data_IF_331160508306
#
_entry.id   IF_331160508306
#
_cell.length_a   1.000
_cell.length_b   1.000
_cell.length_c   1.000
_cell.angle_alpha   90.00
_cell.angle_beta   90.00
_cell.angle_gamma   90.00
#
_symmetry.space_group_name_H-M   'P 1'
#
loop_
_entity.id
_entity.type
_entity.pdbx_description
1 polymer ?
#
# COMPACT_ATOMS: atom_id res chain seq x y z
N UNK A 1 -12.06 14.64 -7.40
CA UNK A 1 -11.55 15.08 -6.02
C UNK A 1 -12.35 14.16 -5.14
N UNK A 2 -11.59 13.28 -4.36
CA UNK A 2 -12.47 12.47 -3.06
C UNK A 2 -12.09 12.78 -2.30
N UNK A 3 -13.11 12.58 -0.85
CA UNK A 3 -13.13 12.95 0.09
C UNK A 3 -13.23 11.58 1.14
N UNK A 4 -12.92 11.05 2.19
CA UNK A 4 -13.13 10.17 2.76
C UNK A 4 -13.36 10.54 4.32
N UNK A 5 -14.69 9.99 4.55
CA UNK A 5 -14.36 9.40 6.40
C UNK A 5 -14.19 8.73 7.14
N UNK A 6 -13.53 8.43 7.70
CA UNK A 6 -13.26 6.88 8.65
C UNK A 6 -12.51 7.28 10.25
N UNK A 7 -12.35 5.90 10.82
CA UNK A 7 -11.83 5.89 11.88
C UNK A 7 -10.67 4.55 11.57
N UNK A 8 -9.62 4.79 12.65
CA UNK A 8 -8.49 4.05 12.42
C UNK A 8 -8.20 3.52 13.93
N UNK A 9 -7.75 2.09 14.71
CA UNK A 9 -7.30 1.96 15.53
C UNK A 9 -6.51 1.17 15.59
N UNK A 10 -5.47 1.50 15.70
CA UNK A 10 -3.81 0.71 16.04
C UNK A 10 -3.39 0.45 17.40
N UNK A 11 -2.66 -0.38 18.02
CA UNK A 11 -2.24 -1.48 18.89
C UNK A 11 -0.54 -1.74 18.65
N UNK A 12 -0.09 -1.50 19.68
CA UNK A 12 1.52 -2.03 19.30
C UNK A 12 2.07 -2.49 20.36
N UNK A 13 2.39 -3.86 20.78
CA UNK A 13 2.85 -4.28 21.64
C UNK A 13 4.51 -4.98 21.64
N UNK A 14 5.30 -4.35 22.09
CA UNK A 14 7.18 -4.82 22.07
C UNK A 14 6.82 -6.33 22.54
N UNK A 15 7.20 -7.52 22.23
CA UNK A 15 7.22 -8.84 22.62
C UNK A 15 8.23 -9.35 23.37
N UNK A 16 9.58 -8.53 22.49
CA UNK A 16 10.98 -8.89 23.43
C UNK A 16 11.46 -7.30 23.03
N UNK A 17 12.83 -7.60 23.35
CA UNK A 17 13.81 -6.20 23.12
C UNK A 17 13.47 -5.80 21.71
N UNK A 18 13.78 -6.56 21.36
CA UNK A 18 14.01 -5.85 19.65
C UNK A 18 12.79 -6.58 18.54
N UNK A 19 11.95 -7.34 19.55
CA UNK A 19 10.56 -7.28 18.58
C UNK A 19 9.39 -6.61 19.00
N UNK A 20 8.55 -6.20 17.83
CA UNK A 20 7.30 -5.56 18.41
C UNK A 20 6.22 -5.90 17.30
N UNK A 21 5.29 -6.24 17.35
CA UNK A 21 4.07 -6.51 16.87
C UNK A 21 3.25 -5.39 17.02
N UNK A 22 2.36 -4.92 15.57
CA UNK A 22 1.25 -3.90 15.27
C UNK A 22 0.27 -4.28 14.56
N UNK A 23 -0.96 -3.87 15.20
CA UNK A 23 -2.35 -4.62 14.65
C UNK A 23 -3.36 -3.19 14.29
N UNK A 24 -3.47 -3.10 13.08
CA UNK A 24 -4.50 -1.97 12.62
C UNK A 24 -5.97 -2.37 12.10
N UNK A 25 -6.75 -1.49 12.51
CA UNK A 25 -8.47 -1.57 12.27
C UNK A 25 -8.75 -0.50 11.76
N UNK A 26 -9.31 -0.41 10.31
CA UNK A 26 -9.62 0.92 9.81
C UNK A 26 -11.38 0.81 9.27
N UNK A 27 -11.57 1.39 9.61
CA UNK A 27 -13.40 1.68 8.97
C UNK A 27 -13.17 3.16 8.11
N UNK A 28 -13.02 2.81 6.34
CA UNK A 28 -13.32 4.65 5.69
C UNK A 28 -14.12 4.42 4.74
N UNK A 29 -14.72 5.55 4.65
CA UNK A 29 -16.25 5.36 3.29
C UNK A 29 -15.58 6.77 2.93
N UNK A 30 -15.45 6.45 1.53
CA UNK A 30 -14.44 6.81 0.24
C UNK A 30 -15.72 7.70 -0.61
N UNK A 31 -16.04 8.78 -0.84
CA UNK A 31 -16.88 9.41 -1.69
C UNK A 31 -15.98 10.24 -3.13
N UNK A 32 -16.46 9.58 -4.34
CA UNK A 32 -16.39 10.26 -5.25
C UNK A 32 -16.96 11.14 -6.47
N UNK A 33 -17.25 12.22 -6.06
CA UNK A 33 -17.78 12.85 -7.20
C UNK A 33 -18.06 12.50 -8.16
N UNK A 34 -17.19 12.11 -9.61
CA UNK A 34 -17.15 11.76 -10.72
C UNK A 34 -17.76 10.50 -10.82
N UNK A 35 -17.37 9.42 -10.05
CA UNK A 35 -17.65 8.19 -10.11
C UNK A 35 -18.15 7.56 -8.89
N UNK A 36 -19.58 7.94 -8.94
CA UNK A 36 -20.54 7.65 -7.25
C UNK A 36 -20.75 6.38 -7.26
N UNK A 37 -20.62 5.39 -8.26
CA UNK A 37 -20.61 3.72 -8.21
C UNK A 37 -20.05 3.30 -7.49
N UNK A 38 -18.48 3.70 -7.13
CA UNK A 38 -17.55 3.11 -6.80
C UNK A 38 -17.48 3.83 -4.79
N UNK A 39 -18.62 4.58 -4.48
CA UNK A 39 -18.92 5.04 -3.51
C UNK A 39 -19.77 4.38 -2.48
N UNK A 40 -18.78 3.81 -1.07
CA UNK A 40 -18.63 2.99 -0.36
C UNK A 40 -17.87 2.94 1.12
N UNK A 41 -17.97 1.62 1.29
CA UNK A 41 -17.37 1.12 2.49
C UNK A 41 -15.81 0.68 2.34
N UNK A 42 -14.61 0.75 3.01
CA UNK A 42 -13.43 0.37 2.87
C UNK A 42 -13.33 -0.32 4.64
N UNK A 43 -12.89 -1.71 4.80
CA UNK A 43 -12.72 -2.03 5.91
C UNK A 43 -11.21 -2.31 5.95
N UNK A 44 -10.37 -2.44 6.81
CA UNK A 44 -8.98 -3.14 7.08
C UNK A 44 -8.49 -3.21 8.00
N UNK A 45 -8.09 -5.24 7.70
CA UNK A 45 -7.58 -5.51 9.12
C UNK A 45 -6.02 -5.85 8.77
N UNK A 46 -5.43 -5.21 9.50
CA UNK A 46 -3.69 -5.54 9.13
C UNK A 46 -2.93 -5.56 10.47
N UNK A 47 -1.90 -6.90 10.42
CA UNK A 47 -1.06 -6.91 11.50
C UNK A 47 0.69 -7.05 10.82
N UNK A 48 1.58 -6.34 11.85
CA UNK A 48 3.32 -6.50 11.19
C UNK A 48 3.67 -6.24 12.31
N UNK A 49 4.67 -7.81 11.97
CA UNK A 49 5.59 -7.86 12.88
C UNK A 49 6.75 -6.90 12.44
N UNK A 50 7.53 -6.26 13.43
CA UNK A 50 8.58 -5.86 13.15
C UNK A 50 9.77 -6.15 14.28
N UNK A 51 11.22 -6.52 13.42
CA UNK A 51 12.62 -6.87 14.06
C UNK A 51 13.54 -5.77 13.98
N UNK A 52 13.86 -5.52 14.36
CA UNK A 52 15.07 -4.28 15.06
C UNK A 52 16.48 -5.18 15.59
N UNK A 53 17.12 -5.68 15.11
CA UNK A 53 18.03 -6.24 15.65
C UNK A 53 19.39 -5.08 16.41
N UNK A 54 19.15 -3.74 15.75
CA UNK A 54 20.07 -2.45 16.15
C UNK A 54 19.40 -1.26 16.12
N UNK A 55 20.13 -0.27 16.66
CA UNK A 55 19.36 1.20 16.20
C UNK A 55 19.68 1.74 14.73
N UNK A 56 20.57 0.48 14.06
CA UNK A 56 20.72 0.96 12.40
C UNK A 56 19.65 0.63 11.72
N UNK A 57 18.60 0.01 11.97
CA UNK A 57 17.34 -0.61 10.93
C UNK A 57 16.54 -1.69 11.51
N UNK A 58 15.78 -2.07 10.81
CA UNK A 58 14.66 -2.66 11.07
C UNK A 58 14.10 -3.63 10.02
N UNK A 59 13.47 -4.33 10.17
CA UNK A 59 13.01 -5.35 9.28
C UNK A 59 11.04 -5.94 9.33
N UNK A 60 10.22 -5.77 8.62
CA UNK A 60 9.03 -5.57 8.75
C UNK A 60 8.47 -7.25 8.01
N UNK A 61 7.64 -7.75 8.96
CA UNK A 61 6.42 -8.36 7.53
C UNK A 61 5.30 -8.20 8.07
N UNK A 62 4.46 -8.07 7.23
CA UNK A 62 2.91 -7.41 7.39
C UNK A 62 1.97 -8.31 6.74
N UNK A 63 0.75 -8.49 6.96
CA UNK A 63 -0.08 -9.17 6.04
C UNK A 63 -1.67 -8.07 6.42
N UNK A 64 -2.19 -7.83 5.03
CA UNK A 64 -3.41 -6.58 5.03
C UNK A 64 -4.49 -7.70 4.34
N UNK A 65 -5.77 -7.28 5.18
CA UNK A 65 -7.03 -8.20 4.62
C UNK A 65 -7.83 -6.60 4.87
N UNK A 66 -8.34 -6.13 3.06
CA UNK A 66 -9.01 -5.36 2.77
C UNK A 66 -10.59 -5.45 2.17
N UNK A 67 -11.44 -5.40 2.50
CA UNK A 67 -12.78 -5.38 1.84
C UNK A 67 -13.30 -4.12 1.52
N UNK A 68 -13.73 -4.11 0.31
CA UNK A 68 -13.96 -2.79 -0.46
C UNK A 68 -15.47 -3.33 -0.82
N UNK A 69 -16.58 -2.40 -0.21
CA UNK A 69 -17.98 -2.76 -0.66
C UNK A 69 -18.21 -1.31 -0.89
N UNK A 70 -19.22 -1.53 -2.13
CA UNK A 70 -18.84 -0.32 -3.04
C UNK A 70 -20.73 -0.01 -3.39
N UNK A 71 -21.16 0.75 -3.75
CA UNK A 71 -22.53 1.24 -4.38
C UNK A 71 -22.86 -0.17 -6.24
N UNK A 72 -22.02 0.04 -6.93
CA UNK A 72 -22.11 -1.34 -7.70
C UNK A 72 -21.32 -2.09 -7.78
N UNK A 73 -21.59 -3.32 -7.40
CA UNK A 73 -20.81 -5.12 -7.11
C UNK A 73 -19.93 -5.00 -7.94
N UNK A 74 -20.09 -4.68 -9.11
CA UNK A 74 -18.18 -4.79 -9.91
C UNK A 74 -17.35 -4.68 -9.50
N UNK A 75 -17.36 -3.06 -8.40
CA UNK A 75 -16.26 -2.44 -8.10
C UNK A 75 -15.73 -3.09 -6.74
N UNK A 76 -16.93 -4.00 -6.06
CA UNK A 76 -16.54 -4.26 -4.34
C UNK A 76 -15.50 -5.65 -5.02
N UNK A 77 -14.76 -5.59 -4.04
CA UNK A 77 -13.27 -6.37 -3.93
C UNK A 77 -12.99 -6.91 -2.22
N UNK A 78 -12.57 -8.08 -2.81
CA UNK A 78 -11.79 -8.53 -1.38
C UNK A 78 -10.43 -8.39 -1.62
N UNK A 79 -9.48 -8.20 -0.99
CA UNK A 79 -7.77 -7.83 -0.93
C UNK A 79 -7.14 -8.64 -0.14
N UNK A 80 -6.10 -9.40 -0.09
CA UNK A 80 -5.37 -9.97 0.63
C UNK A 80 -4.09 -9.61 0.08
N UNK A 81 -3.06 -9.03 0.72
CA UNK A 81 -1.65 -8.64 0.65
C UNK A 81 -0.49 -9.25 1.86
N UNK A 82 0.82 -9.34 1.04
CA UNK A 82 1.89 -9.45 1.97
C UNK A 82 2.71 -8.71 1.67
N UNK A 83 3.14 -8.11 3.19
CA UNK A 83 4.47 -7.11 2.70
C UNK A 83 5.32 -7.17 3.50
N UNK A 84 6.64 -6.93 3.41
CA UNK A 84 8.30 -7.15 3.65
C UNK A 84 8.61 -6.00 3.53
N UNK A 85 9.25 -5.21 4.65
CA UNK A 85 10.53 -4.38 4.36
C UNK A 85 11.31 -3.99 5.34
N UNK A 86 12.61 -3.41 4.93
CA UNK A 86 13.82 -3.26 5.35
C UNK A 86 14.35 -1.89 4.99
N UNK A 87 14.72 -1.26 6.37
CA UNK A 87 15.49 0.37 6.67
C UNK A 87 16.65 -0.08 7.13
N UNK A 88 17.76 0.71 6.49
CA UNK A 88 19.32 0.60 7.46
C UNK A 88 19.86 2.05 6.87
N UNK A 89 20.84 2.46 8.11
CA UNK A 89 21.44 2.95 8.30
C UNK A 89 22.76 2.57 8.19
N UNK A 90 23.55 3.25 6.84
CA UNK A 90 24.58 2.52 6.41
C UNK A 90 25.83 2.80 7.13
N UNK A 91 25.77 3.70 7.37
CA UNK A 91 27.03 5.24 7.83
C UNK A 91 26.78 6.24 7.18
N UNK A 92 28.15 7.24 7.39
CA UNK A 92 28.68 8.45 6.64
C UNK A 92 26.56 9.02 6.40
N UNK A 93 25.56 8.78 6.89
CA UNK A 93 24.70 9.43 7.22
C UNK A 93 23.51 9.05 5.80
N UNK A 94 23.82 8.07 5.05
CA UNK A 94 23.27 7.02 4.30
C UNK A 94 22.63 6.31 5.23
N UNK A 95 21.08 6.18 3.74
CA UNK A 95 19.72 6.02 4.60
C UNK A 95 19.19 5.29 3.44
N UNK A 96 18.98 3.73 3.61
CA UNK A 96 17.43 3.05 2.67
C UNK A 96 16.84 2.55 3.17
N UNK A 97 15.63 2.62 2.41
CA UNK A 97 13.99 1.78 2.57
C UNK A 97 13.98 0.78 1.92
N UNK A 98 13.72 -0.68 2.17
CA UNK A 98 13.09 -1.40 0.38
C UNK A 98 12.04 -1.42 1.22
N UNK A 99 10.80 -1.72 0.62
CA UNK A 99 9.28 -2.33 0.98
C UNK A 99 8.81 -2.64 -0.43
N UNK A 100 8.49 -4.16 -0.21
CA UNK A 100 7.41 -4.98 -1.55
C UNK A 100 6.83 -5.71 -0.86
N UNK A 101 5.66 -5.77 -1.63
CA UNK A 101 4.62 -6.32 -1.69
C UNK A 101 3.51 -7.54 -2.70
N UNK A 102 3.23 -8.09 -2.28
CA UNK A 102 2.25 -9.51 -3.07
C UNK A 102 0.78 -9.22 -2.89
N UNK A 103 -0.42 -8.67 -3.55
CA UNK A 103 -1.52 -8.47 -3.20
C UNK A 103 -2.42 -9.15 -3.93
N UNK A 104 -3.47 -10.13 -3.54
CA UNK A 104 -4.17 -11.06 -4.32
C UNK A 104 -5.64 -10.23 -4.12
N UNK A 105 -6.46 -9.62 -4.82
CA UNK A 105 -7.69 -8.99 -5.45
C UNK A 105 -8.48 -9.57 -5.91
N UNK A 106 -9.61 -9.83 -5.72
CA UNK A 106 -10.83 -10.49 -6.17
C UNK A 106 -12.08 -9.73 -6.06
N UNK A 107 -12.57 -9.29 -7.31
CA UNK A 107 -13.90 -8.65 -7.19
C UNK A 107 -15.47 -9.68 -7.45
N UNK A 108 -16.60 -8.90 -6.62
CA UNK A 108 -17.59 -9.74 -6.11
C UNK A 108 -18.57 -9.93 -7.42
N UNK A 109 -18.19 -9.33 -8.82
CA UNK A 109 -19.31 -9.03 -9.68
C UNK A 109 -18.46 -8.96 -10.74
N UNK A 110 -19.19 -9.59 -11.81
CA UNK A 110 -18.69 -9.91 -13.59
C UNK A 110 -17.89 -7.91 -13.67
N UNK A 111 -17.38 -8.28 -14.28
CA UNK A 111 -16.29 -7.07 -15.05
C UNK A 111 -17.21 -6.50 -16.21
N UNK A 112 -17.59 -5.51 -16.49
CA UNK A 112 -18.18 -4.46 -17.14
C UNK A 112 -16.90 -3.67 -18.08
N UNK A 113 -17.09 -3.38 -19.17
CA UNK A 113 -16.55 -2.38 -20.05
C UNK A 113 -17.49 -0.96 -20.29
N UNK A 114 -16.79 0.03 -19.09
CA UNK A 114 -17.30 1.27 -19.60
C UNK A 114 -18.27 1.21 -18.39
N UNK A 115 -18.63 0.12 -17.47
CA UNK A 115 -20.22 0.12 -17.12
C UNK A 115 -21.05 -0.35 -18.00
N UNK A 116 -20.70 -0.71 -19.32
CA UNK A 116 -22.33 -1.09 -20.22
C UNK A 116 -22.45 -2.71 -20.21
N UNK A 117 -20.83 -2.77 -20.87
CA UNK A 117 -20.90 -4.42 -21.92
C UNK A 117 -19.93 -5.50 -20.78
N UNK A 118 -21.08 -6.49 -20.41
CA UNK A 118 -20.67 -7.49 -19.30
C UNK A 118 -19.93 -8.26 -20.02
N UNK A 119 -18.24 -8.33 -19.05
CA UNK A 119 -17.48 -9.26 -19.79
C UNK A 119 -17.74 -11.05 -19.22
N UNK A 120 -18.69 -11.15 -18.74
CA UNK A 120 -19.34 -12.47 -18.44
C UNK A 120 -18.23 -13.20 -17.32
N UNK A 121 -16.93 -12.48 -16.55
CA UNK A 121 -15.61 -12.76 -15.66
C UNK A 121 -15.45 -11.69 -14.87
N UNK A 122 -15.41 -12.84 -13.55
CA UNK A 122 -15.22 -12.51 -12.13
C UNK A 122 -13.88 -11.75 -12.41
N UNK A 123 -13.11 -10.67 -12.05
CA UNK A 123 -12.15 -10.19 -12.34
C UNK A 123 -11.22 -10.61 -10.79
N UNK A 124 -10.26 -11.53 -11.08
CA UNK A 124 -8.94 -11.12 -10.39
C UNK A 124 -7.87 -11.13 -10.35
N UNK A 125 -7.20 -10.38 -9.56
CA UNK A 125 -5.72 -9.40 -9.55
C UNK A 125 -4.37 -9.81 -9.18
N UNK A 126 -3.52 -10.10 -9.86
CA UNK A 126 -1.46 -10.24 -8.68
C UNK A 126 -1.43 -8.73 -8.67
N UNK A 127 -0.96 -8.27 -8.02
CA UNK A 127 -0.74 -6.85 -7.58
C UNK A 127 1.16 -6.85 -6.85
N UNK A 128 1.98 -6.76 -7.76
CA UNK A 128 3.44 -7.06 -7.18
C UNK A 128 3.83 -5.15 -7.25
N UNK A 129 4.50 -5.30 -5.78
CA UNK A 129 5.01 -3.79 -5.97
C UNK A 129 6.57 -3.68 -4.88
N UNK A 130 6.94 -2.63 -5.45
CA UNK A 130 8.20 -2.75 -5.11
C UNK A 130 9.20 -0.83 -5.06
N UNK A 131 8.86 -0.52 -4.02
CA UNK A 131 9.36 0.56 -3.21
C UNK A 131 10.99 0.48 -2.79
N UNK A 132 11.95 1.73 -3.07
CA UNK A 132 13.13 1.61 -2.55
C UNK A 132 13.13 3.53 -2.29
N UNK A 133 13.27 3.72 -1.62
CA UNK A 133 13.85 5.00 -1.08
C UNK A 133 15.75 5.27 -0.13
N UNK A 134 16.41 6.16 -0.81
CA UNK A 134 17.30 6.27 -0.86
C UNK A 134 17.88 7.84 -0.35
N UNK A 135 18.03 7.78 0.84
CA UNK A 135 18.60 9.67 1.19
C UNK A 135 19.68 9.75 1.83
N UNK A 136 20.30 10.45 2.04
CA UNK A 136 21.81 11.32 3.34
C UNK A 136 20.77 11.98 4.57
N UNK A 137 21.26 11.63 5.30
CA UNK A 137 20.11 12.24 6.63
C UNK A 137 21.09 13.71 6.76
N UNK A 138 22.30 13.37 6.69
CA UNK A 138 23.08 15.47 6.97
C UNK A 138 23.05 16.07 5.98
N UNK A 139 21.80 15.52 4.07
CA UNK A 139 21.55 16.43 3.20
C UNK A 139 20.44 17.65 3.74
N UNK A 140 20.58 18.29 5.07
CA UNK A 140 19.95 19.10 4.95
C UNK A 140 20.09 21.49 4.40
N UNK A 141 19.04 21.32 2.99
CA UNK A 141 19.04 22.79 3.24
C UNK A 141 17.95 23.30 3.60
N UNK A 142 18.32 24.59 4.15
CA UNK A 142 17.13 24.57 5.24
C UNK A 142 15.94 24.23 5.94
N UNK A 143 16.26 22.97 6.35
CA UNK A 143 15.55 22.18 6.83
C UNK A 143 14.84 21.18 6.11
N UNK A 144 15.31 20.92 4.83
CA UNK A 144 14.42 19.75 3.96
C UNK A 144 15.46 18.51 3.46
N UNK A 145 15.42 17.88 3.61
CA UNK A 145 15.93 16.52 3.15
C UNK A 145 15.41 16.10 1.69
N UNK A 146 16.45 15.87 1.30
CA UNK A 146 16.21 15.42 -0.32
C UNK A 146 16.44 13.86 0.01
N UNK A 147 15.01 12.97 -0.83
CA UNK A 147 14.96 11.25 -1.27
C UNK A 147 14.64 11.00 -2.37
N UNK A 148 15.46 10.23 -3.06
CA UNK A 148 15.22 9.90 -4.07
C UNK A 148 14.32 8.45 -3.90
N UNK A 149 13.58 8.29 -4.73
CA UNK A 149 12.65 7.38 -4.67
C UNK A 149 12.09 6.30 -6.14
N UNK A 150 12.64 5.13 -6.02
CA UNK A 150 12.30 4.50 -7.29
C UNK A 150 11.15 3.39 -6.85
N UNK A 151 9.86 3.41 -7.59
CA UNK A 151 8.83 2.55 -7.22
C UNK A 151 8.37 1.95 -8.48
N UNK A 152 8.33 0.74 -8.51
CA UNK A 152 7.92 -0.67 -9.58
C UNK A 152 6.46 -0.80 -9.10
N UNK A 153 5.65 -1.01 -10.27
CA UNK A 153 4.29 -1.59 -9.84
C UNK A 153 3.55 -2.39 -10.41
N UNK A 154 3.56 -3.88 -11.08
CA UNK A 154 3.08 -4.62 -11.88
C UNK A 154 1.41 -5.41 -11.65
N UNK A 155 0.15 -5.33 -12.09
CA UNK A 155 -0.84 -5.95 -12.17
C UNK A 155 -0.80 -6.72 -13.59
N UNK A 156 -1.29 -8.03 -12.76
CA UNK A 156 -1.91 -8.94 -13.53
C UNK A 156 -3.24 -9.16 -13.47
N UNK A 157 -3.85 -9.36 -14.26
CA UNK A 157 -5.38 -9.63 -14.19
C UNK A 157 -5.69 -10.99 -15.46
N UNK A 158 -6.82 -11.87 -14.61
CA UNK A 158 -7.33 -12.86 -15.29
C UNK A 158 -8.11 -12.29 -16.39
N UNK A 159 -8.40 -11.27 -17.09
CA UNK A 159 -8.87 -10.21 -18.01
C UNK A 159 -7.33 -9.49 -18.32
N UNK A 160 -6.42 -9.86 -19.10
CA UNK A 160 -5.02 -9.26 -19.61
C UNK A 160 -4.80 -7.67 -19.79
N UNK A 161 -6.45 -8.12 -21.25
CA UNK A 161 -5.94 -6.80 -22.22
C UNK A 161 -6.75 -5.38 -22.17
N UNK A 162 -7.47 -5.94 -20.85
CA UNK A 162 -7.98 -4.73 -20.68
C UNK A 162 -7.30 -3.84 -18.25
N UNK A 163 -7.25 -5.47 -18.14
CA UNK A 163 -6.67 -4.58 -16.54
C UNK A 163 -5.44 -4.68 -16.26
N UNK A 164 -3.82 -5.65 -17.34
CA UNK A 164 -2.51 -6.09 -16.61
C UNK A 164 -1.86 -4.91 -16.98
N UNK A 165 -1.57 -4.32 -16.42
CA UNK A 165 -0.20 -2.99 -16.59
C UNK A 165 1.23 -3.11 -15.89
N UNK A 166 1.78 -2.35 -16.38
CA UNK A 166 3.28 -2.17 -15.52
C UNK A 166 3.69 -1.13 -15.22
N UNK A 167 4.57 -0.75 -14.29
CA UNK A 167 5.10 1.02 -14.59
C UNK A 167 5.64 1.01 -13.43
N UNK A 168 6.43 1.72 -14.00
CA UNK A 168 7.66 2.36 -13.61
C UNK A 168 8.35 3.44 -13.36
N UNK A 169 8.72 4.35 -12.01
CA UNK A 169 8.84 5.84 -12.41
C UNK A 169 9.40 6.20 -10.87
N UNK A 170 10.73 7.30 -11.14
CA UNK A 170 11.29 7.40 -9.99
C UNK A 170 11.18 8.80 -9.81
N UNK A 171 11.36 9.55 -8.64
CA UNK A 171 11.04 10.96 -7.93
C UNK A 171 12.14 11.14 -7.12
N UNK A 172 12.06 12.60 -7.03
CA UNK A 172 12.89 13.45 -5.94
C UNK A 172 11.98 13.82 -5.03
N UNK A 173 11.92 13.60 -4.01
CA UNK A 173 11.03 13.75 -2.79
C UNK A 173 11.75 14.55 -1.58
N UNK A 174 11.34 15.70 -1.37
CA UNK A 174 12.09 16.77 -0.58
C UNK A 174 10.98 16.98 0.79
N UNK A 175 11.35 16.34 1.81
CA UNK A 175 10.68 16.70 3.07
C UNK A 175 11.17 17.26 4.48
N UNK A 176 10.22 18.16 4.81
CA UNK A 176 10.87 18.64 5.87
C UNK A 176 10.39 18.21 7.58
N UNK A 177 11.60 17.93 8.15
CA UNK A 177 11.06 17.62 9.92
C UNK A 177 10.70 18.94 10.63
N UNK A 178 9.83 19.27 11.53
CA UNK A 178 9.42 20.05 12.06
C UNK A 178 9.85 20.35 13.44
#
# INVERSE_FOLDING_TARGET
YNWANGARAEYSLNLLKNWQISTALELSQPRYFTQADRNGTIKLASVTFIWQPSDKGYYYLGSDFIRESTRVKQYSNDMKALRIGWRQNWGYAIASQINGSIALKQYKDFASLGGILPLNKIRRDKIYSLNLTLWKQDWQYLGFTPKVQFRWKKQESNIPSMFSYSEKYMQVLVEKDF
#
